data_IF_222650914845
#
_entry.id   IF_222650914845
#
_cell.length_a   1.000
_cell.length_b   1.000
_cell.length_c   1.000
_cell.angle_alpha   90.00
_cell.angle_beta   90.00
_cell.angle_gamma   90.00
#
_symmetry.space_group_name_H-M   'P 1'
#
loop_
_entity.id
_entity.type
_entity.pdbx_description
1 polymer ?
#
# COMPACT_ATOMS: atom_id res chain seq x y z
N UNK A 1 7.58 17.65 14.49
CA UNK A 1 7.69 16.11 14.06
C UNK A 1 6.62 15.71 13.78
N UNK A 2 6.16 15.25 12.77
CA UNK A 2 5.14 15.20 11.93
C UNK A 2 4.71 14.01 12.89
N UNK A 3 3.31 13.71 12.88
CA UNK A 3 2.46 13.05 13.75
C UNK A 3 2.00 12.13 12.64
N UNK A 4 2.40 10.53 13.32
CA UNK A 4 1.76 9.38 12.51
C UNK A 4 0.13 9.42 12.80
N UNK A 5 -0.34 8.99 11.49
CA UNK A 5 -2.26 8.94 12.07
C UNK A 5 -2.33 7.87 11.76
N UNK A 6 -2.94 7.12 12.16
CA UNK A 6 -3.72 6.41 12.26
C UNK A 6 -5.31 6.23 12.33
N UNK A 7 -6.36 5.64 11.73
CA UNK A 7 -7.64 5.58 11.89
C UNK A 7 -8.31 4.43 11.42
N UNK A 8 -9.57 4.24 12.41
CA UNK A 8 -10.08 3.06 11.70
C UNK A 8 -11.70 3.77 11.14
N UNK A 9 -11.84 3.66 9.17
CA UNK A 9 -12.62 4.19 8.69
C UNK A 9 -13.89 3.28 8.19
N UNK A 10 -15.07 3.71 8.48
CA UNK A 10 -16.12 2.68 8.52
C UNK A 10 -17.05 4.56 7.48
N UNK A 11 -17.91 3.86 6.47
CA UNK A 11 -17.79 4.64 5.48
C UNK A 11 -18.71 3.87 4.67
N UNK A 12 -20.00 4.89 3.97
CA UNK A 12 -20.83 3.90 2.66
C UNK A 12 -20.77 5.23 1.69
N UNK A 13 -20.67 4.73 0.59
CA UNK A 13 -20.85 5.57 -0.74
C UNK A 13 -20.49 7.28 -0.95
N UNK A 14 -19.09 6.83 -0.21
CA UNK A 14 -18.26 7.91 -0.24
C UNK A 14 -16.97 8.34 -1.13
N UNK A 15 -16.78 9.79 -1.72
CA UNK A 15 -16.03 10.08 -2.41
C UNK A 15 -14.57 10.99 -1.91
N UNK A 16 -13.65 10.21 -1.93
CA UNK A 16 -12.70 11.09 -1.43
C UNK A 16 -12.11 11.52 -2.69
N UNK A 17 -12.35 12.69 -3.27
CA UNK A 17 -11.79 13.59 -4.05
C UNK A 17 -9.99 13.32 -4.57
N UNK A 18 -9.98 13.59 -5.98
CA UNK A 18 -8.47 13.59 -6.09
C UNK A 18 -8.03 15.06 -5.42
N UNK A 19 -6.50 14.73 -4.97
CA UNK A 19 -6.08 15.12 -4.10
C UNK A 19 -4.46 14.47 -4.13
N UNK A 20 -3.45 14.90 -3.53
CA UNK A 20 -1.85 14.39 -3.51
C UNK A 20 -1.49 15.22 -1.86
N UNK A 21 -0.37 14.23 -1.17
CA UNK A 21 0.19 14.28 -0.13
C UNK A 21 1.73 14.12 -0.23
N UNK A 22 2.52 14.75 0.70
CA UNK A 22 3.33 13.60 0.71
C UNK A 22 4.00 12.82 1.70
N UNK A 23 3.10 12.35 2.58
CA UNK A 23 3.09 10.96 3.10
C UNK A 23 2.64 10.06 2.24
N UNK A 24 3.28 8.83 3.03
CA UNK A 24 3.46 7.70 2.74
C UNK A 24 2.34 7.26 2.98
N UNK A 25 1.00 6.66 2.48
CA UNK A 25 -0.44 6.15 2.96
C UNK A 25 -0.72 4.67 2.50
N UNK A 26 -1.25 3.92 3.60
CA UNK A 26 -1.67 2.71 3.37
C UNK A 26 -3.07 2.48 4.00
N UNK A 27 -3.65 1.95 3.05
CA UNK A 27 -5.22 1.23 3.08
C UNK A 27 -5.26 -0.14 3.96
N UNK A 28 -5.95 -0.90 4.65
CA UNK A 28 -5.93 -2.17 5.01
C UNK A 28 -7.37 -2.77 4.89
N UNK A 29 -8.03 -3.35 3.62
CA UNK A 29 -9.10 -3.31 3.62
C UNK A 29 -9.81 -4.53 4.67
N UNK A 30 -10.88 -3.97 5.72
CA UNK A 30 -11.23 -4.54 6.40
C UNK A 30 -12.79 -5.31 5.93
N UNK A 31 -13.50 -4.70 4.65
CA UNK A 31 -14.54 -5.33 4.52
C UNK A 31 -15.25 -4.08 3.37
N UNK A 32 -15.80 -4.77 2.46
CA UNK A 32 -16.86 -3.68 1.41
C UNK A 32 -15.60 -3.95 0.60
N UNK A 33 -16.30 -3.23 -0.46
CA UNK A 33 -15.33 -2.37 -1.97
C UNK A 33 -14.86 -0.85 -2.00
N UNK A 34 -13.87 -1.02 -2.32
CA UNK A 34 -13.04 0.79 -2.66
C UNK A 34 -12.36 0.50 -3.64
N UNK A 35 -13.38 1.39 -4.53
CA UNK A 35 -12.04 1.83 -5.84
C UNK A 35 -11.39 2.85 -5.66
N UNK A 36 -9.88 2.76 -5.93
CA UNK A 36 -9.18 3.34 -5.64
C UNK A 36 -8.47 3.77 -7.32
N UNK A 37 -7.87 5.10 -7.14
CA UNK A 37 -6.88 5.78 -8.63
C UNK A 37 -5.71 6.19 -8.14
N UNK A 38 -4.40 5.98 -9.02
CA UNK A 38 -2.97 6.57 -8.22
C UNK A 38 -2.68 6.90 -9.67
N UNK A 39 -2.49 8.12 -10.24
CA UNK A 39 -1.79 8.74 -11.32
C UNK A 39 -2.80 8.05 -12.69
N UNK A 40 -4.61 8.02 -12.96
CA UNK A 40 -4.81 7.42 -13.72
C UNK A 40 -4.85 5.88 -13.54
N UNK A 41 -4.35 5.26 -13.12
CA UNK A 41 -4.78 3.69 -13.02
C UNK A 41 -5.77 3.65 -11.83
N UNK A 42 -6.68 2.77 -12.11
CA UNK A 42 -7.38 2.18 -11.40
C UNK A 42 -7.46 0.77 -10.32
N UNK A 43 -7.98 0.71 -9.35
CA UNK A 43 -7.73 -0.66 -8.49
C UNK A 43 -8.83 -0.69 -7.98
N UNK A 44 -9.49 -2.12 -7.82
CA UNK A 44 -10.58 -2.67 -7.37
C UNK A 44 -10.37 -3.29 -5.91
N UNK A 45 -10.24 -2.67 -5.14
CA UNK A 45 -9.95 -3.43 -3.66
C UNK A 45 -11.14 -3.98 -2.53
N UNK A 46 -10.44 -5.12 -2.31
CA UNK A 46 -11.41 -5.96 -1.87
C UNK A 46 -10.75 -6.57 -0.28
N UNK A 47 -11.91 -7.17 0.91
CA UNK A 47 -11.39 -7.55 1.99
C UNK A 47 -10.35 -8.23 2.31
N UNK A 48 -9.10 -7.37 2.71
CA UNK A 48 -7.91 -8.40 2.95
C UNK A 48 -6.80 -7.77 1.98
N UNK A 49 -7.04 -6.61 0.89
CA UNK A 49 -6.06 -5.90 0.14
C UNK A 49 -5.03 -4.94 1.17
N UNK A 50 -4.03 -4.58 1.49
CA UNK A 50 -3.34 -4.05 1.50
C UNK A 50 -2.84 -3.09 0.49
N UNK A 51 -3.30 -1.26 0.20
CA UNK A 51 -2.93 -0.62 -0.74
C UNK A 51 -2.10 0.82 -0.53
N UNK A 52 -1.02 1.12 -1.62
CA UNK A 52 -0.22 1.96 -0.79
C UNK A 52 -0.21 3.09 -1.89
N UNK A 53 -0.52 4.44 -1.30
CA UNK A 53 -0.22 5.49 -2.07
C UNK A 53 1.07 6.12 -1.70
N UNK A 54 2.28 6.17 -2.82
CA UNK A 54 3.35 6.59 -2.45
C UNK A 54 3.49 7.97 -2.48
N UNK A 55 4.02 9.05 -1.47
CA UNK A 55 4.39 9.97 -1.67
C UNK A 55 4.41 11.16 -2.66
N UNK A 56 3.90 12.04 -2.74
CA UNK A 56 3.33 13.10 -3.92
C UNK A 56 2.32 12.09 -5.38
N UNK A 57 1.69 10.86 -5.34
CA UNK A 57 0.83 10.30 -6.31
C UNK A 57 -0.13 11.47 -6.00
N UNK A 58 -0.85 11.62 -7.16
CA UNK A 58 -2.79 11.98 -7.11
C UNK A 58 -3.08 10.87 -7.27
N UNK A 59 -4.00 10.80 -6.21
CA UNK A 59 -5.13 9.41 -5.80
C UNK A 59 -6.68 10.36 -5.73
N UNK A 60 -7.21 9.29 -5.76
CA UNK A 60 -8.88 9.36 -5.32
C UNK A 60 -8.89 7.64 -4.51
N UNK A 61 -9.93 7.72 -3.81
CA UNK A 61 -10.64 6.78 -3.27
C UNK A 61 -12.30 7.31 -3.29
N UNK A 62 -13.21 6.16 -3.73
CA UNK A 62 -14.49 5.63 -4.15
C UNK A 62 -14.94 4.88 -3.52
N UNK A 63 -15.85 4.48 -1.86
CA UNK A 63 -15.97 3.40 -1.19
C UNK A 63 -17.83 3.57 -1.56
N UNK A 64 -18.10 1.95 -2.13
CA UNK A 64 -18.94 1.72 -2.39
C UNK A 64 -20.09 1.20 -0.79
N UNK A 65 -20.76 0.34 -1.02
CA UNK A 65 -21.52 -0.05 0.66
C UNK A 65 -20.75 -0.68 1.70
N UNK A 66 -20.72 -0.13 2.99
CA UNK A 66 -20.47 -0.17 4.09
C UNK A 66 -18.65 -0.83 3.88
N UNK A 67 -17.99 -0.20 3.86
CA UNK A 67 -16.56 -0.12 3.50
C UNK A 67 -16.17 0.39 5.06
N UNK A 68 -15.29 -0.84 5.22
CA UNK A 68 -14.50 -0.75 6.49
C UNK A 68 -12.76 -0.65 5.92
N UNK A 69 -12.03 -0.21 6.69
CA UNK A 69 -10.40 -0.21 6.55
C UNK A 69 -9.88 0.81 8.00
N UNK A 70 -8.61 0.24 7.79
CA UNK A 70 -7.55 0.90 8.83
C UNK A 70 -6.80 1.75 7.78
N UNK A 71 -6.97 3.44 8.06
CA UNK A 71 -5.80 4.11 6.82
C UNK A 71 -4.92 4.40 8.25
N UNK A 72 -3.46 4.24 7.07
CA UNK A 72 -2.27 4.74 8.33
C UNK A 72 -1.78 5.85 7.13
N UNK A 73 -1.23 6.94 7.82
CA UNK A 73 -0.25 7.78 7.07
C UNK A 73 0.80 8.02 7.88
N UNK A 74 2.01 8.34 6.83
CA UNK A 74 3.56 8.35 7.67
C UNK A 74 4.06 9.43 6.65
N UNK A 75 4.34 10.23 8.00
CA UNK A 75 4.93 11.61 7.35
C UNK A 75 6.61 11.55 6.87
N UNK A 76 6.63 12.37 5.77
CA UNK A 76 8.30 12.50 4.92
C UNK A 76 9.18 12.01 6.03
N UNK A 77 9.14 13.03 7.66
CA UNK A 77 10.09 13.43 8.53
C UNK A 77 10.28 12.04 9.28
N UNK A 78 9.62 10.70 8.90
CA UNK A 78 10.28 9.51 9.55
C UNK A 78 10.65 8.60 8.72
N UNK A 79 10.55 8.93 7.38
CA UNK A 79 11.20 8.16 6.06
C UNK A 79 12.71 8.67 5.70
N UNK A 80 12.75 9.65 5.91
CA UNK A 80 13.73 10.98 5.71
C UNK A 80 15.10 10.44 6.97
N UNK A 81 14.82 10.03 8.29
CA UNK A 81 15.60 10.09 9.55
C UNK A 81 16.01 8.11 9.10
N UNK A 82 15.47 7.37 8.21
CA UNK A 82 16.17 6.33 7.86
C UNK A 82 17.32 6.31 6.49
N UNK A 83 16.45 6.93 5.94
CA UNK A 83 17.71 7.04 5.01
C UNK A 83 17.17 8.07 3.75
N UNK A 84 18.21 9.06 3.45
CA UNK A 84 17.59 9.78 2.28
C UNK A 84 18.09 9.49 0.91
N UNK A 85 17.89 8.16 0.79
CA UNK A 85 17.22 7.35 -0.28
C UNK A 85 16.18 7.25 -0.08
N UNK A 86 14.84 6.92 0.96
CA UNK A 86 13.52 7.09 0.62
C UNK A 86 13.02 8.28 -0.35
N UNK A 87 13.52 9.32 -0.37
CA UNK A 87 12.76 9.99 -1.17
C UNK A 87 12.33 9.88 -2.60
N UNK A 88 13.07 8.95 -3.30
CA UNK A 88 13.02 8.58 -4.40
C UNK A 88 12.05 7.07 -4.60
N UNK A 89 12.17 6.58 -3.41
CA UNK A 89 11.43 5.36 -3.60
C UNK A 89 10.21 5.02 -3.89
N UNK A 90 9.60 4.06 -4.55
CA UNK A 90 8.52 3.78 -5.21
C UNK A 90 7.84 2.46 -4.48
N UNK A 91 7.18 2.43 -3.97
CA UNK A 91 5.94 0.63 -3.22
C UNK A 91 5.18 0.45 -4.32
N UNK A 92 5.01 -1.12 -4.23
CA UNK A 92 3.97 -1.66 -4.82
C UNK A 92 2.75 -0.95 -4.16
N UNK A 93 1.86 -0.40 -5.50
CA UNK A 93 0.48 0.05 -4.72
C UNK A 93 -0.23 -0.84 -4.47
N UNK A 94 -0.40 -2.05 -4.55
CA UNK A 94 -1.30 -2.96 -4.14
C UNK A 94 -0.66 -4.39 -3.72
N UNK A 95 -0.94 -5.40 -3.20
CA UNK A 95 -0.40 -6.49 -2.34
C UNK A 95 -1.63 -6.93 -1.36
N UNK A 96 -1.70 -8.21 -2.35
CA UNK A 96 -2.84 -9.18 -2.32
C UNK A 96 -2.02 -10.56 -1.38
N UNK A 97 -3.00 -11.32 -0.73
CA UNK A 97 -3.13 -12.55 -0.32
C UNK A 97 -3.19 -13.47 -1.54
N UNK A 98 -2.24 -14.04 -1.94
CA UNK A 98 -2.73 -14.96 -2.94
C UNK A 98 -3.72 -16.34 -2.98
N UNK A 99 -3.67 -16.37 -1.63
CA UNK A 99 -5.11 -17.87 -1.14
C UNK A 99 -6.00 -16.97 -1.76
N UNK A 100 -6.29 -15.82 -1.77
CA UNK A 100 -7.78 -15.11 -2.42
C UNK A 100 -7.58 -15.75 -4.07
N UNK A 101 -6.47 -15.52 -4.86
CA UNK A 101 -6.43 -15.88 -6.15
C UNK A 101 -6.78 -17.19 -6.39
N UNK A 102 -6.97 -18.59 -5.53
CA UNK A 102 -6.61 -19.49 -5.82
C UNK A 102 -7.90 -20.30 -5.95
N UNK A 103 -9.24 -19.38 -5.88
CA UNK A 103 -10.68 -19.69 -6.09
C UNK A 103 -11.16 -19.32 -7.54
N UNK A 104 -10.30 -18.68 -8.29
CA UNK A 104 -10.67 -18.16 -9.76
C UNK A 104 -10.25 -19.00 -10.75
N UNK A 105 -9.19 -19.70 -10.66
CA UNK A 105 -9.05 -20.51 -11.51
C UNK A 105 -8.87 -22.10 -11.47
N UNK A 106 -10.05 -22.67 -10.99
CA UNK A 106 -10.26 -24.15 -10.86
C UNK A 106 -11.12 -24.80 -12.02
N UNK A 107 -9.76 -24.95 -13.26
CA UNK A 107 -10.82 -25.49 -14.49
C UNK A 107 -9.97 -25.42 -15.59
N UNK A 108 -8.77 -26.09 -15.14
CA UNK A 108 -8.06 -27.32 -16.30
C UNK A 108 -6.60 -27.26 -16.10
N UNK A 109 -6.96 -28.66 -15.40
CA UNK A 109 -5.55 -29.96 -15.55
C UNK A 109 -5.83 -31.07 -16.20
N UNK A 110 -4.84 -30.94 -17.72
CA UNK A 110 -4.80 -31.57 -18.28
C UNK A 110 -2.98 -31.79 -19.06
N UNK A 111 -2.51 -32.40 -18.75
CA UNK A 111 -0.99 -33.32 -19.24
C UNK A 111 -0.13 -31.87 -19.86
N UNK A 112 1.08 -31.67 -19.31
CA UNK A 112 2.22 -31.42 -19.36
C UNK A 112 3.06 -32.60 -18.39
N UNK A 113 3.47 -33.35 -19.36
CA UNK A 113 4.76 -34.38 -18.78
C UNK A 113 6.36 -33.44 -19.75
N UNK A 114 7.25 -33.27 -18.57
CA UNK A 114 8.45 -33.11 -18.59
C UNK A 114 8.66 -32.13 -19.63
N UNK A 115 9.42 -31.22 -18.22
CA UNK A 115 10.30 -30.40 -18.59
C UNK A 115 10.24 -29.25 -17.55
N UNK A 116 11.20 -28.74 -16.21
CA UNK A 116 11.71 -27.90 -15.92
C UNK A 116 11.37 -27.94 -13.67
N UNK A 117 12.16 -28.32 -13.84
CA UNK A 117 12.49 -28.93 -11.92
C UNK A 117 13.46 -27.49 -11.79
N UNK A 118 14.34 -27.03 -12.75
CA UNK A 118 14.60 -25.51 -12.40
C UNK A 118 13.65 -24.33 -11.91
N UNK A 119 12.99 -24.13 -13.01
CA UNK A 119 11.46 -22.81 -13.14
C UNK A 119 10.96 -23.23 -12.09
N UNK A 120 10.52 -24.56 -11.46
CA UNK A 120 9.53 -24.57 -9.94
C UNK A 120 10.46 -24.37 -8.93
N UNK A 121 11.35 -23.68 -9.08
CA UNK A 121 12.31 -23.25 -7.92
C UNK A 121 12.45 -21.91 -7.92
N UNK A 122 12.63 -21.40 -9.01
CA UNK A 122 12.67 -19.87 -8.34
C UNK A 122 10.73 -19.19 -8.81
N UNK A 123 10.26 -20.29 -9.42
CA UNK A 123 9.07 -19.50 -9.03
C UNK A 123 8.08 -19.53 -7.74
N UNK A 124 8.78 -20.83 -6.64
CA UNK A 124 8.47 -21.13 -5.95
C UNK A 124 9.04 -20.21 -4.18
N UNK A 125 10.07 -19.59 -5.16
CA UNK A 125 10.94 -18.30 -3.75
C UNK A 125 9.73 -17.37 -4.17
N UNK A 126 9.92 -16.67 -5.64
CA UNK A 126 9.12 -15.85 -5.98
C UNK A 126 7.66 -15.81 -5.00
N UNK A 127 6.97 -16.94 -5.22
CA UNK A 127 5.36 -17.47 -4.61
C UNK A 127 5.83 -17.00 -3.24
N UNK A 128 6.77 -17.56 -2.25
CA UNK A 128 6.74 -17.11 -0.61
C UNK A 128 7.08 -16.48 -0.14
N UNK A 129 7.12 -15.58 -1.20
CA UNK A 129 8.31 -13.77 -0.73
C UNK A 129 7.07 -12.78 -0.77
N UNK A 130 6.38 -12.99 -1.67
CA UNK A 130 4.98 -11.90 -1.72
C UNK A 130 4.11 -12.39 -0.53
N UNK A 131 3.96 -13.86 -0.17
CA UNK A 131 2.71 -14.23 0.64
C UNK A 131 3.55 -13.58 1.61
N UNK A 132 4.94 -13.80 2.02
CA UNK A 132 5.56 -13.56 3.24
C UNK A 132 5.71 -11.77 3.49
N UNK A 133 5.44 -10.83 2.32
CA UNK A 133 5.30 -9.54 2.87
C UNK A 133 4.24 -9.66 3.15
N UNK A 134 3.16 -9.78 2.50
CA UNK A 134 1.60 -9.34 2.73
C UNK A 134 1.04 -10.27 4.71
N UNK A 135 1.85 -11.33 4.97
CA UNK A 135 1.36 -11.52 6.05
C UNK A 135 2.06 -10.72 7.30
N UNK A 136 3.29 -10.18 7.22
CA UNK A 136 3.93 -8.99 8.09
C UNK A 136 3.88 -8.09 7.92
N UNK A 137 2.66 -7.26 6.73
CA UNK A 137 1.85 -6.16 6.71
C UNK A 137 0.66 -6.53 7.69
N UNK A 138 0.47 -7.42 7.18
CA UNK A 138 -1.05 -7.47 7.62
C UNK A 138 -1.09 -7.95 9.45
N UNK A 139 -0.09 -8.43 9.86
CA UNK A 139 0.21 -8.75 11.28
C UNK A 139 0.47 -7.72 12.23
N UNK A 140 1.47 -6.49 11.51
CA UNK A 140 1.58 -5.60 11.68
C UNK A 140 0.51 -4.27 12.12
N UNK A 141 -0.07 -4.23 10.74
CA UNK A 141 -1.54 -3.40 11.04
C UNK A 141 -2.65 -3.98 12.13
N UNK A 142 -2.29 -5.25 12.37
CA UNK A 142 -3.37 -5.75 13.24
C UNK A 142 -2.51 -5.46 14.90
N UNK A 143 -1.92 -5.38 15.27
CA UNK A 143 -0.68 -5.47 16.12
C UNK A 143 -0.96 -3.55 16.37
N UNK A 144 -0.80 -2.50 15.52
CA UNK A 144 -1.51 -1.15 15.67
C UNK A 144 -2.57 -1.08 15.92
N UNK A 145 -4.06 -1.81 15.55
CA UNK A 145 -5.28 -1.51 15.77
C UNK A 145 -5.09 -1.96 17.49
N UNK A 146 -4.47 -3.21 17.92
CA UNK A 146 -4.59 -3.14 19.25
C UNK A 146 -3.88 -2.36 19.96
N UNK A 147 -3.04 -1.89 19.69
CA UNK A 147 -2.68 -0.79 20.65
C UNK A 147 -3.26 0.49 20.58
N UNK A 148 -4.00 0.86 19.67
CA UNK A 148 -5.19 2.04 19.53
C UNK A 148 -5.83 1.43 20.55
N UNK A 149 -6.64 0.35 20.34
CA UNK A 149 -7.82 -0.01 21.36
C UNK A 149 -7.41 0.06 22.22
N UNK A 150 -6.30 -0.57 23.34
CA UNK A 150 -6.16 -0.68 24.43
C UNK A 150 -5.58 0.64 25.15
N UNK A 151 -4.95 1.51 24.67
CA UNK A 151 -4.34 2.52 25.07
C UNK A 151 -3.78 2.89 25.51
N UNK A 152 -3.12 1.73 26.44
CA UNK A 152 -1.84 1.51 27.85
C UNK A 152 -1.04 2.84 27.55
N UNK A 153 -0.45 2.99 28.45
CA UNK A 153 0.33 4.36 29.16
C UNK A 153 1.36 3.89 28.29
N UNK A 154 1.97 5.10 26.84
CA UNK A 154 3.42 4.44 26.66
C UNK A 154 2.34 3.60 24.92
N UNK A 155 1.53 3.54 24.92
CA UNK A 155 0.86 2.84 23.53
C UNK A 155 1.71 3.72 22.22
N UNK A 156 1.79 4.90 22.25
CA UNK A 156 2.56 5.68 21.14
C UNK A 156 3.71 4.88 20.98
N UNK A 157 4.89 4.25 21.90
CA UNK A 157 6.02 3.85 21.45
C UNK A 157 6.16 2.43 20.70
N UNK A 158 5.00 1.99 20.78
CA UNK A 158 4.68 0.57 20.59
C UNK A 158 4.48 0.77 19.10
N UNK A 159 3.26 1.62 18.91
CA UNK A 159 2.50 2.20 17.41
C UNK A 159 4.00 3.12 16.30
N UNK A 160 4.64 3.34 17.31
CA UNK A 160 6.04 3.46 16.45
C UNK A 160 7.22 2.31 16.05
N UNK A 161 7.11 1.74 17.07
CA UNK A 161 7.78 0.31 16.48
C UNK A 161 7.47 -0.59 15.53
N UNK A 162 5.91 -0.76 15.80
CA UNK A 162 4.99 -1.21 15.03
C UNK A 162 5.48 -0.55 13.80
N UNK A 163 5.25 0.92 13.38
CA UNK A 163 5.06 1.50 12.16
C UNK A 163 6.82 1.31 11.51
N UNK A 164 7.50 1.32 11.92
CA UNK A 164 9.03 1.18 11.95
C UNK A 164 9.69 -0.07 11.27
N UNK A 165 8.89 -1.18 11.54
CA UNK A 165 8.79 -2.76 11.66
C UNK A 165 8.29 -2.65 10.05
N UNK A 166 7.14 -1.81 9.82
CA UNK A 166 6.25 -1.79 8.57
C UNK A 166 7.20 -1.45 7.48
N UNK A 167 7.81 -0.44 7.93
CA UNK A 167 8.44 0.21 6.79
C UNK A 167 10.15 -0.27 6.68
N UNK A 168 10.53 -1.34 7.70
CA UNK A 168 11.63 -2.26 7.52
C UNK A 168 10.83 -3.40 6.08
N UNK A 169 10.12 -3.80 6.28
CA UNK A 169 9.60 -4.95 5.31
C UNK A 169 9.23 -4.23 4.08
N UNK A 170 8.40 -3.17 4.00
CA UNK A 170 8.71 -2.12 2.86
C UNK A 170 9.78 -2.03 2.19
N UNK A 171 10.55 -1.65 2.60
CA UNK A 171 12.10 -1.35 2.15
C UNK A 171 12.72 -2.76 1.34
N UNK A 172 12.42 -3.71 2.25
CA UNK A 172 13.28 -5.21 1.90
C UNK A 172 12.86 -5.73 0.67
N UNK A 173 11.28 -6.08 0.88
CA UNK A 173 10.52 -6.57 0.17
C UNK A 173 9.54 -5.77 -0.78
N UNK A 174 9.33 -4.72 -0.54
CA UNK A 174 8.27 -4.29 -0.91
C UNK A 174 8.71 -2.72 -2.25
N UNK A 175 9.73 -2.50 -2.27
CA UNK A 175 10.21 -1.81 -3.10
C UNK A 175 9.47 -2.25 -5.19
N UNK A 176 9.43 -1.57 -5.85
CA UNK A 176 8.83 -1.79 -6.59
C UNK A 176 9.49 -2.02 -8.26
N UNK A 177 10.68 -0.40 -8.47
CA UNK A 177 11.96 -0.55 -8.71
C UNK A 177 12.24 0.76 -8.56
N UNK A 178 13.37 1.14 -8.84
CA UNK A 178 14.27 2.47 -9.17
C UNK A 178 13.41 2.13 -10.32
N UNK A 179 12.72 3.37 -10.76
CA UNK A 179 12.17 3.76 -11.86
C UNK A 179 13.39 4.62 -12.69
N UNK A 180 14.02 4.33 -13.73
CA UNK A 180 14.42 4.88 -14.59
C UNK A 180 13.98 6.40 -14.94
N UNK A 181 15.24 7.33 -14.42
CA UNK A 181 14.57 8.79 -14.08
C UNK A 181 14.59 9.33 -15.86
N UNK A 182 14.69 8.64 -16.86
CA UNK A 182 14.27 9.26 -17.99
C UNK A 182 13.07 9.31 -18.78
N UNK A 183 11.75 8.05 -18.22
CA UNK A 183 10.84 8.21 -18.81
C UNK A 183 9.82 9.39 -18.24
N UNK A 184 10.06 9.50 -16.56
CA UNK A 184 9.36 10.36 -15.86
C UNK A 184 9.50 11.95 -16.13
N UNK A 185 10.08 12.41 -16.82
CA UNK A 185 10.32 13.97 -17.25
C UNK A 185 8.93 14.63 -17.81
N UNK A 186 8.75 13.78 -18.50
CA UNK A 186 7.18 13.79 -19.63
C UNK A 186 6.06 14.14 -17.99
N UNK A 187 5.90 13.26 -17.66
CA UNK A 187 4.71 13.19 -16.56
C UNK A 187 4.56 14.09 -15.12
N UNK A 188 5.90 14.13 -14.56
CA UNK A 188 6.28 14.57 -13.62
C UNK A 188 5.76 16.21 -13.84
N UNK A 189 6.15 16.57 -15.20
CA UNK A 189 5.91 18.41 -15.25
C UNK A 189 4.11 18.54 -15.30
N UNK A 190 3.81 17.31 -15.83
CA UNK A 190 2.04 17.59 -16.05
C UNK A 190 1.76 17.06 -14.88
N UNK A 191 2.51 16.58 -13.96
CA UNK A 191 1.71 16.32 -12.61
C UNK A 191 2.22 17.74 -11.65
N UNK A 192 3.11 18.13 -11.70
CA UNK A 192 3.66 19.65 -11.18
C UNK A 192 2.66 20.57 -11.51
N UNK A 193 2.56 20.96 -12.88
CA UNK A 193 1.17 21.62 -13.51
C UNK A 193 -0.18 21.36 -13.03
N UNK A 194 -0.22 19.96 -12.81
CA UNK A 194 -1.54 19.67 -11.83
C UNK A 194 -2.05 20.37 -10.55
N UNK A 195 -1.10 19.60 -9.64
CA UNK A 195 -0.75 20.54 -8.69
C UNK A 195 -0.44 21.73 -8.17
N UNK A 196 -0.36 22.72 -8.67
CA UNK A 196 -0.14 24.06 -9.12
C UNK A 196 -1.56 24.62 -9.13
N UNK A 197 -2.38 23.73 -10.49
CA UNK A 197 -3.97 24.44 -10.70
C UNK A 197 -4.53 23.53 -9.45
N UNK A 198 -4.37 22.58 -8.84
CA UNK A 198 -5.23 22.38 -7.50
C UNK A 198 -5.26 23.15 -6.00
N UNK A 199 -3.56 23.84 -6.24
CA UNK A 199 -3.49 24.84 -5.07
C UNK A 199 -3.71 26.08 -5.58
N UNK A 200 -4.53 26.39 -6.64
CA UNK A 200 -4.70 27.76 -6.84
C UNK A 200 -6.25 27.90 -6.51
N UNK A 201 -7.34 27.01 -6.99
CA UNK A 201 -8.62 26.42 -6.36
C UNK A 201 -9.30 26.26 -4.96
N UNK A 202 -7.84 26.66 -3.93
CA UNK A 202 -8.15 26.56 -2.61
C UNK A 202 -7.89 28.19 -2.38
#
# INVERSE_FOLDING_TARGET
LGKIHFTYVNTWDELLPAHWHEHLEIIYVLGGEITASINDVSYELEKGDIFLVNSNDIHYTYTHEDARYYLLQIPPVHLERISAKWKGLKFQELIRSKSADACVQGEQLENVQGKGLVEMRENRKSTNRADDLYDQLRDVFRKIAGFYEEKKEGYHLLVLSAVYRLLYFLYTEGIRSEEDTETAHGTLRDLERMKLCMEFVR
#
